data_IF_207790113159
#
_entry.id   IF_207790113159
#
_cell.length_a   1.000
_cell.length_b   1.000
_cell.length_c   1.000
_cell.angle_alpha   90.00
_cell.angle_beta   90.00
_cell.angle_gamma   90.00
#
_symmetry.space_group_name_H-M   'P 1'
#
loop_
_entity.id
_entity.type
_entity.pdbx_description
1 polymer ?
#
# COMPACT_ATOMS: atom_id res chain seq x y z
N UNK A 1 -18.08 1.53 -14.15
CA UNK A 1 -16.96 1.36 -14.31
C UNK A 1 -15.94 0.46 -13.87
N UNK A 2 -15.10 -0.23 -13.70
CA UNK A 2 -14.26 -0.75 -12.86
C UNK A 2 -13.48 0.04 -11.92
N UNK A 3 -13.46 -0.53 -10.38
CA UNK A 3 -12.94 0.40 -9.69
C UNK A 3 -11.47 1.04 -9.75
N UNK A 4 -10.81 -0.21 -10.20
CA UNK A 4 -9.24 -0.10 -10.91
C UNK A 4 -8.82 0.93 -11.83
N UNK A 5 -9.78 1.82 -12.75
CA UNK A 5 -9.64 2.79 -13.64
C UNK A 5 -9.54 3.99 -12.90
N UNK A 6 -10.18 4.47 -11.55
CA UNK A 6 -10.25 5.37 -11.33
C UNK A 6 -8.64 5.22 -10.09
N UNK A 7 -8.43 4.60 -9.46
CA UNK A 7 -6.96 3.60 -8.95
C UNK A 7 -5.64 4.17 -10.02
N UNK A 8 -6.07 3.23 -11.16
CA UNK A 8 -4.51 3.32 -12.13
C UNK A 8 -4.75 4.57 -12.73
N UNK A 9 -5.82 5.11 -13.11
CA UNK A 9 -5.54 6.44 -13.59
C UNK A 9 -4.78 7.56 -12.12
N UNK A 10 -4.98 7.49 -11.06
CA UNK A 10 -4.37 8.27 -10.02
C UNK A 10 -2.64 7.80 -9.73
N UNK A 11 -2.51 6.64 -9.70
CA UNK A 11 -1.13 6.23 -9.92
C UNK A 11 -0.20 6.25 -11.22
N UNK A 12 -0.54 6.56 -12.70
CA UNK A 12 -0.13 7.06 -13.55
C UNK A 12 0.08 8.54 -13.39
N UNK A 13 -1.32 9.31 -12.99
CA UNK A 13 -0.92 10.96 -12.93
C UNK A 13 0.00 11.42 -12.18
N UNK A 14 0.79 10.35 -10.68
CA UNK A 14 1.29 10.90 -9.56
C UNK A 14 2.81 10.75 -10.01
N UNK A 15 3.10 10.38 -10.95
CA UNK A 15 4.29 10.57 -11.45
C UNK A 15 4.68 12.47 -12.14
N UNK A 16 3.71 12.57 -12.99
CA UNK A 16 3.56 13.29 -14.03
C UNK A 16 3.15 14.67 -12.76
N UNK A 17 2.13 14.52 -11.93
CA UNK A 17 1.39 15.71 -11.00
C UNK A 17 3.17 16.15 -10.55
N UNK A 18 3.97 15.11 -9.70
CA UNK A 18 5.18 15.17 -8.64
C UNK A 18 6.43 16.27 -10.00
N UNK A 19 6.48 15.51 -10.87
CA UNK A 19 7.01 15.96 -11.60
C UNK A 19 6.46 17.62 -12.42
N UNK A 20 5.49 18.03 -12.10
CA UNK A 20 4.66 18.95 -13.00
C UNK A 20 4.52 20.26 -11.54
N UNK A 21 5.00 19.24 -10.20
CA UNK A 21 5.15 20.59 -9.10
C UNK A 21 5.98 20.88 -9.24
N UNK A 22 7.10 19.70 -9.07
CA UNK A 22 8.69 20.81 -9.39
C UNK A 22 8.84 21.47 -10.23
N UNK A 23 8.36 21.45 -11.55
CA UNK A 23 8.47 22.37 -12.54
C UNK A 23 7.59 23.69 -12.35
N UNK A 24 6.65 23.70 -11.87
CA UNK A 24 5.84 24.73 -11.90
C UNK A 24 6.32 25.76 -10.29
N UNK A 25 6.92 25.25 -9.76
CA UNK A 25 7.87 25.60 -8.43
C UNK A 25 9.06 26.05 -8.49
N UNK A 26 9.61 25.83 -9.74
CA UNK A 26 11.06 25.56 -10.00
C UNK A 26 12.04 24.95 -8.74
N UNK A 27 11.13 24.15 -7.98
CA UNK A 27 12.20 23.24 -7.04
C UNK A 27 12.76 21.81 -7.66
N UNK A 28 14.15 21.71 -7.70
CA UNK A 28 14.37 20.77 -8.30
C UNK A 28 15.54 19.97 -7.03
N UNK A 29 15.49 20.41 -5.94
CA UNK A 29 16.30 20.18 -4.51
C UNK A 29 16.32 18.52 -4.77
N UNK A 30 17.22 17.92 -4.01
CA UNK A 30 17.50 16.17 -3.65
C UNK A 30 16.71 15.54 -3.23
N UNK A 31 15.50 16.39 -1.97
CA UNK A 31 14.73 15.44 -1.12
C UNK A 31 13.26 15.99 -2.25
N UNK A 32 13.03 16.84 -3.21
CA UNK A 32 12.05 16.16 -4.61
C UNK A 32 12.08 15.39 -5.64
N UNK A 33 13.75 15.02 -6.25
CA UNK A 33 13.98 13.70 -6.41
C UNK A 33 13.79 12.53 -6.07
N UNK A 34 14.19 12.56 -4.55
CA UNK A 34 13.89 11.50 -3.93
C UNK A 34 12.26 11.24 -3.87
N UNK A 35 11.77 11.87 -3.70
CA UNK A 35 9.99 11.75 -3.15
C UNK A 35 9.53 11.09 -4.85
N UNK A 36 9.95 11.88 -5.40
CA UNK A 36 9.66 11.53 -7.05
C UNK A 36 9.63 10.25 -7.15
N UNK A 37 11.03 9.74 -6.88
CA UNK A 37 11.39 8.13 -7.25
C UNK A 37 10.64 7.37 -6.39
N UNK A 38 10.81 7.94 -4.93
CA UNK A 38 9.77 7.25 -4.25
C UNK A 38 8.29 6.47 -5.03
N UNK A 39 7.66 7.83 -4.82
CA UNK A 39 6.11 7.82 -5.40
C UNK A 39 5.76 7.73 -6.59
N UNK A 40 6.16 8.90 -7.13
CA UNK A 40 6.25 8.02 -8.86
C UNK A 40 6.72 6.66 -9.29
N UNK A 41 7.78 5.81 -9.04
CA UNK A 41 7.90 4.66 -9.29
C UNK A 41 6.75 3.70 -8.64
N UNK A 42 6.50 3.95 -7.35
CA UNK A 42 5.35 3.13 -6.61
C UNK A 42 4.43 2.93 -7.50
N UNK A 43 3.71 4.20 -8.03
CA UNK A 43 2.69 4.54 -9.14
C UNK A 43 2.91 3.51 -10.55
N UNK A 44 4.22 3.52 -11.00
CA UNK A 44 4.10 3.15 -12.18
C UNK A 44 4.34 1.27 -11.62
N UNK A 45 5.15 0.68 -10.25
CA UNK A 45 4.96 -0.62 -10.13
C UNK A 45 3.65 -1.18 -9.99
N UNK A 46 2.67 -0.10 -9.16
CA UNK A 46 1.27 -0.49 -9.72
C UNK A 46 0.85 -1.28 -10.16
N UNK A 47 0.69 -0.16 -11.89
CA UNK A 47 -0.02 -0.22 -12.89
C UNK A 47 0.79 -1.41 -13.37
N UNK A 48 2.38 -2.15 -13.45
CA UNK A 48 3.13 -2.94 -13.49
C UNK A 48 1.91 -4.19 -12.86
N UNK A 49 1.70 -4.39 -11.18
CA UNK A 49 1.20 -5.59 -10.97
C UNK A 49 0.23 -5.76 -10.94
N UNK A 50 -0.95 -4.68 -11.56
CA UNK A 50 -2.43 -4.73 -11.79
C UNK A 50 -2.46 -5.54 -13.56
N UNK A 51 -1.66 -5.36 -14.07
CA UNK A 51 -1.69 -6.21 -15.30
C UNK A 51 -1.08 -7.74 -15.33
N UNK A 52 -0.29 -7.67 -14.38
CA UNK A 52 0.87 -9.01 -14.37
C UNK A 52 -0.12 -10.44 -13.24
N UNK A 53 -0.45 -9.41 -12.22
CA UNK A 53 -1.10 -10.27 -11.14
C UNK A 53 -2.18 -9.85 -10.68
N UNK A 54 -3.70 -9.02 -11.08
CA UNK A 54 -4.83 -8.79 -10.89
C UNK A 54 -5.04 -8.88 -9.12
N UNK A 55 -5.75 -7.74 -9.11
CA UNK A 55 -6.98 -7.86 -7.54
C UNK A 55 -7.91 -7.74 -7.99
N UNK A 56 -8.68 -9.03 -8.10
CA UNK A 56 -10.43 -9.10 -8.23
C UNK A 56 -11.04 -8.10 -7.43
N UNK A 57 -10.58 -7.47 -5.86
CA UNK A 57 -11.35 -6.25 -5.42
C UNK A 57 -11.48 -5.31 -6.14
N UNK A 58 -10.39 -4.68 -7.08
CA UNK A 58 -10.55 -4.07 -8.02
C UNK A 58 -11.26 -4.18 -9.71
N UNK A 59 -11.82 -5.03 -9.80
CA UNK A 59 -12.14 -5.51 -10.94
C UNK A 59 -13.79 -5.32 -10.67
N UNK A 60 -14.32 -4.91 -9.57
CA UNK A 60 -15.79 -4.91 -9.31
C UNK A 60 -16.24 -3.67 -9.80
N UNK A 61 -17.27 -3.54 -10.42
CA UNK A 61 -18.32 -2.32 -11.48
C UNK A 61 -18.90 -1.53 -9.92
N UNK A 62 -18.62 -0.11 -10.08
CA UNK A 62 -19.00 1.05 -9.75
C UNK A 62 -19.68 2.08 -10.77
N UNK A 63 -20.58 3.10 -9.83
CA UNK A 63 -20.60 3.96 -10.58
C UNK A 63 -20.03 4.93 -10.75
N UNK A 64 -20.01 6.07 -12.21
CA UNK A 64 -18.99 6.78 -12.49
C UNK A 64 -18.85 7.73 -11.49
N UNK A 65 -19.89 8.13 -11.01
CA UNK A 65 -19.68 9.00 -9.30
C UNK A 65 -18.76 8.79 -8.60
N UNK A 66 -19.03 6.79 -8.40
CA UNK A 66 -18.13 6.54 -7.51
C UNK A 66 -16.69 6.72 -7.90
N UNK A 67 -16.47 6.63 -9.04
CA UNK A 67 -15.37 6.36 -9.21
C UNK A 67 -14.63 8.14 -9.59
N UNK A 68 -15.19 8.51 -9.66
CA UNK A 68 -14.38 10.01 -9.93
C UNK A 68 -14.30 10.15 -7.97
N UNK A 69 -15.00 10.03 -7.25
CA UNK A 69 -14.69 10.20 -5.62
C UNK A 69 -13.52 9.33 -4.97
N UNK A 70 -13.78 8.24 -5.71
CA UNK A 70 -12.25 7.25 -5.65
C UNK A 70 -11.26 8.04 -6.02
N UNK A 71 -11.01 8.61 -7.17
CA UNK A 71 -9.81 9.34 -7.80
C UNK A 71 -9.66 10.36 -6.70
N UNK A 72 -10.49 11.18 -6.62
CA UNK A 72 -10.13 12.62 -5.57
C UNK A 72 -9.23 12.25 -4.62
N UNK A 73 -10.35 10.94 -3.42
CA UNK A 73 -9.80 11.23 -2.82
C UNK A 73 -8.53 10.09 -2.33
N UNK A 74 -8.50 8.93 -3.52
CA UNK A 74 -7.04 8.79 -3.95
C UNK A 74 -6.05 10.25 -4.07
N UNK A 75 -6.25 11.41 -4.56
CA UNK A 75 -5.36 12.68 -4.64
C UNK A 75 -5.05 13.13 -3.30
N UNK A 76 -5.85 13.52 -2.35
CA UNK A 76 -5.14 13.50 -0.86
C UNK A 76 -3.78 12.85 -0.74
N UNK A 77 -3.46 11.77 -1.30
CA UNK A 77 -1.84 10.83 -1.48
C UNK A 77 -1.11 12.40 -1.84
N UNK A 78 -1.74 13.20 -2.95
CA UNK A 78 -0.08 14.06 -3.80
C UNK A 78 -0.35 15.64 -2.16
N UNK A 79 -1.07 15.57 -1.01
CA UNK A 79 -0.97 16.16 0.36
C UNK A 79 1.01 16.64 -0.23
N UNK A 80 1.43 15.36 0.32
CA UNK A 80 2.54 15.17 0.60
C UNK A 80 3.75 16.02 0.00
N UNK A 81 4.06 15.64 -1.50
CA UNK A 81 4.78 16.29 -2.38
C UNK A 81 4.41 17.33 -2.70
N UNK A 82 3.12 17.92 -3.17
CA UNK A 82 2.76 19.33 -2.58
C UNK A 82 3.43 20.43 -1.81
N UNK A 83 3.72 19.55 -0.43
CA UNK A 83 4.26 20.50 1.15
C UNK A 83 5.74 20.27 0.42
N UNK A 84 5.99 19.12 -0.17
CA UNK A 84 7.58 19.10 0.23
C UNK A 84 8.18 20.19 -0.87
N UNK A 85 7.32 20.49 -2.12
CA UNK A 85 7.69 20.79 -3.34
C UNK A 85 7.55 22.39 -3.40
N UNK A 86 6.22 22.84 -3.24
CA UNK A 86 6.15 23.87 -2.54
C UNK A 86 6.76 24.68 -1.06
N UNK A 87 7.03 23.97 -0.42
CA UNK A 87 7.58 24.46 0.97
C UNK A 87 9.27 24.86 0.33
N UNK A 88 9.91 23.85 -0.38
CA UNK A 88 11.36 23.76 -0.12
C UNK A 88 11.91 23.03 0.74
N UNK A 89 10.77 21.93 1.36
CA UNK A 89 11.04 21.10 2.77
C UNK A 89 12.73 20.54 2.01
N UNK A 90 13.39 20.42 3.73
CA UNK A 90 15.07 19.59 3.28
C UNK A 90 14.82 18.17 4.45
N UNK A 91 15.13 17.37 4.30
CA UNK A 91 15.78 16.39 5.48
C UNK A 91 17.23 16.11 5.31
N UNK A 92 17.06 15.71 6.22
CA UNK A 92 18.23 15.01 7.12
C UNK A 92 18.97 13.81 6.03
N UNK A 93 20.03 13.16 6.16
CA UNK A 93 20.60 11.96 5.46
C UNK A 93 19.85 10.84 6.26
N UNK A 94 19.65 11.01 7.91
CA UNK A 94 19.62 9.89 8.55
C UNK A 94 17.55 10.04 8.37
N UNK A 95 17.44 10.70 8.18
CA UNK A 95 15.76 10.41 7.75
C UNK A 95 14.99 10.22 6.50
N UNK A 96 16.26 10.71 5.67
CA UNK A 96 16.22 10.09 4.41
C UNK A 96 16.33 8.50 3.92
N UNK A 97 17.36 8.46 5.03
CA UNK A 97 17.58 6.91 4.50
C UNK A 97 16.45 6.05 5.30
N UNK A 98 15.89 6.25 6.53
CA UNK A 98 15.28 6.01 7.11
C UNK A 98 13.56 5.35 6.25
N UNK A 99 13.12 6.56 5.35
CA UNK A 99 12.09 6.48 4.76
C UNK A 99 12.55 5.78 3.72
N UNK A 100 13.68 5.97 2.95
CA UNK A 100 13.93 5.20 1.96
C UNK A 100 13.62 3.45 3.01
N UNK A 101 14.09 2.94 3.86
CA UNK A 101 14.40 1.69 3.90
C UNK A 101 12.88 1.42 4.81
N UNK A 102 12.39 1.89 5.23
CA UNK A 102 10.67 1.74 4.92
C UNK A 102 9.77 1.65 3.94
N UNK A 103 10.59 2.60 3.12
CA UNK A 103 9.79 2.44 1.88
C UNK A 103 10.20 0.91 0.82
N UNK A 104 11.30 0.36 0.82
CA UNK A 104 11.72 -0.63 0.54
C UNK A 104 11.25 -1.87 1.12
N UNK A 105 11.19 -2.27 2.44
CA UNK A 105 10.40 -3.28 3.28
C UNK A 105 8.85 -2.90 3.19
N UNK A 106 8.04 -1.71 2.99
CA UNK A 106 6.74 -1.64 2.18
C UNK A 106 6.39 -2.10 1.05
N UNK A 107 7.49 -1.89 0.14
CA UNK A 107 7.26 -2.61 -1.21
C UNK A 107 7.12 -4.06 -1.10
N UNK A 108 8.50 -4.69 -0.57
CA UNK A 108 8.46 -6.08 -0.27
C UNK A 108 7.47 -6.65 0.09
N UNK A 109 6.82 -6.20 1.19
CA UNK A 109 4.93 -6.78 1.75
C UNK A 109 4.07 -6.47 1.11
N UNK A 110 4.50 -5.36 0.50
CA UNK A 110 3.00 -4.90 -0.32
C UNK A 110 2.71 -6.07 -1.66
N UNK A 111 3.70 -5.96 -2.63
CA UNK A 111 3.66 -6.42 -3.85
C UNK A 111 4.04 -7.95 -3.83
N UNK A 112 5.04 -8.15 -2.90
CA UNK A 112 5.37 -9.75 -2.40
C UNK A 112 4.29 -10.38 -2.13
N UNK A 113 3.73 -10.12 -1.31
CA UNK A 113 2.43 -10.65 -0.46
C UNK A 113 1.09 -10.97 -1.69
N UNK A 114 1.01 -9.61 -1.89
CA UNK A 114 -0.23 -9.91 -3.13
C UNK A 114 -0.04 -10.59 -4.41
N UNK A 115 1.42 -11.12 -4.91
CA UNK A 115 2.07 -11.93 -5.90
C UNK A 115 1.35 -12.85 -5.44
N UNK A 116 2.17 -13.62 -4.05
CA UNK A 116 2.14 -15.22 -3.17
C UNK A 116 0.21 -15.00 -3.01
N UNK A 117 -0.67 -13.85 -2.73
CA UNK A 117 -1.47 -14.27 -2.96
C UNK A 117 -2.34 -14.44 -4.24
N UNK A 118 -2.05 -13.70 -4.85
CA UNK A 118 -2.57 -13.97 -6.58
C UNK A 118 -2.12 -15.75 -7.19
N UNK A 119 -0.83 -15.97 -6.79
CA UNK A 119 -0.31 -17.33 -7.70
C UNK A 119 -0.89 -18.41 -7.16
N UNK A 120 -0.91 -18.13 -5.87
CA UNK A 120 -1.62 -19.50 -4.72
C UNK A 120 -3.24 -19.30 -5.26
N UNK A 121 -3.97 -18.56 -4.47
CA UNK A 121 -5.49 -18.98 -5.59
C UNK A 121 -5.50 -19.04 -6.78
N UNK A 122 -4.92 -18.52 -7.85
CA UNK A 122 -5.01 -19.16 -9.20
C UNK A 122 -4.79 -20.46 -9.38
N UNK A 123 -4.11 -21.14 -8.73
CA UNK A 123 -3.95 -22.81 -8.17
C UNK A 123 -4.27 -23.61 -7.76
N UNK A 124 -4.81 -23.27 -6.65
CA UNK A 124 -5.50 -23.94 -5.57
C UNK A 124 -6.01 -22.67 -4.55
N UNK A 125 -7.43 -22.77 -4.52
CA UNK A 125 -8.28 -21.68 -3.55
C UNK A 125 -8.43 -22.49 -2.13
N UNK A 126 -8.52 -21.79 -1.82
CA UNK A 126 -8.56 -21.83 0.07
C UNK A 126 -7.80 -21.01 0.90
N UNK A 127 -7.65 -21.09 2.23
CA UNK A 127 -7.30 -20.19 3.02
C UNK A 127 -5.42 -20.74 3.23
N UNK A 128 -4.67 -19.29 2.76
CA UNK A 128 -3.10 -19.17 2.82
C UNK A 128 -2.79 -18.63 4.36
N UNK A 129 -2.24 -19.81 4.86
CA UNK A 129 -1.71 -19.63 6.03
C UNK A 129 0.08 -19.72 6.36
N UNK A 130 0.68 -19.50 4.93
CA UNK A 130 2.03 -19.92 4.85
C UNK A 130 2.50 -18.43 3.68
N UNK A 131 4.06 -18.38 4.11
CA UNK A 131 4.70 -17.39 3.64
C UNK A 131 4.55 -15.86 4.21
N UNK A 132 4.31 -14.71 3.17
CA UNK A 132 3.79 -13.57 3.58
C UNK A 132 2.68 -13.70 4.78
N UNK A 133 1.57 -14.44 4.63
CA UNK A 133 0.56 -14.37 5.58
C UNK A 133 0.67 -15.44 6.30
N UNK A 134 1.76 -16.37 6.76
CA UNK A 134 2.13 -16.99 7.81
C UNK A 134 1.76 -16.27 9.51
N UNK A 135 2.10 -15.54 9.48
CA UNK A 135 2.32 -14.73 11.07
C UNK A 135 1.16 -13.04 10.89
N UNK A 136 0.91 -12.38 9.18
CA UNK A 136 -0.10 -11.24 9.28
C UNK A 136 -0.78 -12.11 8.63
N UNK A 137 -2.36 -11.41 9.00
CA UNK A 137 -3.43 -11.99 7.98
C UNK A 137 -3.21 -10.66 7.15
N UNK A 138 -2.88 -9.43 6.77
CA UNK A 138 -3.28 -8.25 6.01
C UNK A 138 -1.25 -7.71 6.08
N UNK A 139 -0.57 -8.64 5.40
CA UNK A 139 0.52 -8.09 5.25
C UNK A 139 0.68 -6.95 3.87
N UNK A 140 -0.01 -7.01 2.71
CA UNK A 140 -0.16 -6.38 1.89
C UNK A 140 -0.77 -4.72 2.19
N UNK A 141 -2.04 -4.48 3.41
CA UNK A 141 -2.07 -3.70 4.16
C UNK A 141 -1.15 -3.46 5.02
N UNK A 142 -0.15 -3.55 5.25
CA UNK A 142 1.17 -3.30 6.36
C UNK A 142 2.06 -2.73 5.58
N UNK A 143 2.16 -3.46 3.97
CA UNK A 143 3.13 -2.70 3.30
C UNK A 143 2.89 -1.80 2.71
N UNK A 144 1.50 -1.14 2.26
CA UNK A 144 0.96 -0.02 1.79
C UNK A 144 0.84 1.19 2.69
N UNK A 145 1.02 0.70 3.95
CA UNK A 145 0.96 1.91 5.37
C UNK A 145 2.58 2.00 5.32
N UNK A 146 3.43 1.43 5.44
CA UNK A 146 4.54 1.86 5.16
C UNK A 146 5.37 2.50 4.17
N UNK A 147 4.95 2.71 2.78
CA UNK A 147 4.81 2.80 1.85
C UNK A 147 4.53 4.84 2.07
N UNK A 148 3.32 4.68 2.36
CA UNK A 148 2.88 5.76 2.51
C UNK A 148 3.55 6.81 3.70
N UNK A 149 3.87 5.76 5.11
CA UNK A 149 4.40 6.69 6.07
C UNK A 149 5.70 7.04 5.71
N UNK A 150 6.42 6.70 5.03
CA UNK A 150 7.73 6.89 4.63
C UNK A 150 7.30 8.32 3.71
N UNK A 151 6.50 8.55 2.78
CA UNK A 151 5.96 9.75 2.27
C UNK A 151 5.34 10.49 3.18
N UNK A 152 4.74 10.30 4.33
CA UNK A 152 4.46 11.23 5.61
C UNK A 152 5.99 11.53 6.08
N UNK A 153 6.61 10.90 6.26
CA UNK A 153 8.16 11.09 7.08
C UNK A 153 8.66 12.38 6.42
N UNK A 154 8.83 12.34 5.18
CA UNK A 154 9.94 13.37 4.21
C UNK A 154 9.27 14.52 4.29
N UNK A 155 7.98 14.65 4.16
CA UNK A 155 6.75 15.74 4.30
C UNK A 155 7.13 16.26 5.83
N UNK A 156 7.91 16.22 6.34
CA UNK A 156 8.09 16.36 8.02
C UNK A 156 6.34 17.55 8.12
N UNK A 157 5.46 16.77 8.19
CA UNK A 157 3.95 18.05 8.38
C UNK A 157 3.53 16.92 9.08
N UNK A 158 2.18 17.33 9.73
CA UNK A 158 1.32 16.40 10.78
C UNK A 158 0.23 16.00 9.30
N UNK A 159 -0.18 16.84 8.39
CA UNK A 159 -1.33 16.51 7.64
C UNK A 159 -1.12 15.15 6.72
N UNK A 160 -0.12 15.27 6.23
CA UNK A 160 -0.42 13.63 5.30
C UNK A 160 -0.11 12.66 6.44
N UNK A 161 0.06 12.41 7.74
CA UNK A 161 -0.06 11.25 8.85
C UNK A 161 -1.35 11.77 9.20
N UNK A 162 -2.14 12.51 9.03
CA UNK A 162 -3.37 12.43 9.40
C UNK A 162 -4.16 11.63 8.10
N UNK A 163 -3.91 12.11 7.36
CA UNK A 163 -4.45 11.59 5.69
C UNK A 163 -4.44 10.37 5.56
N UNK A 164 -3.14 9.55 6.18
CA UNK A 164 -2.66 7.95 6.27
C UNK A 164 -3.47 7.53 7.19
N UNK A 165 -3.83 8.25 8.60
CA UNK A 165 -4.60 7.85 9.37
C UNK A 165 -6.05 7.56 9.51
N UNK A 166 -6.58 8.29 8.26
CA UNK A 166 -8.02 8.14 8.10
C UNK A 166 -8.17 7.33 6.72
N UNK A 167 -7.04 6.75 5.93
CA UNK A 167 -7.41 5.67 4.98
C UNK A 167 -7.03 4.60 5.78
N UNK A 168 -6.14 4.36 7.03
CA UNK A 168 -6.33 3.38 7.64
C UNK A 168 -7.46 3.10 8.28
N UNK A 169 -8.07 3.70 8.94
CA UNK A 169 -9.26 3.67 9.77
C UNK A 169 -10.59 3.77 9.24
N UNK A 170 -10.64 4.53 7.83
CA UNK A 170 -11.79 4.32 7.26
C UNK A 170 -12.04 3.56 6.26
N UNK A 171 -10.92 3.23 5.72
CA UNK A 171 -11.06 1.67 4.56
C UNK A 171 -9.99 0.19 4.51
N UNK A 172 -8.87 1.05 5.40
CA UNK A 172 -8.06 -0.55 5.57
C UNK A 172 -8.92 -1.81 6.56
N UNK A 173 -8.73 -0.82 7.71
CA UNK A 173 -9.32 -1.34 9.28
C UNK A 173 -10.67 -2.25 8.51
N UNK A 174 -11.74 -1.52 8.01
CA UNK A 174 -13.29 -2.40 7.52
C UNK A 174 -12.94 -3.27 6.82
N UNK A 175 -12.12 -3.53 5.68
CA UNK A 175 -11.62 -4.00 4.72
C UNK A 175 -10.85 -5.22 5.19
N UNK A 176 -9.97 -5.38 6.28
CA UNK A 176 -9.45 -6.46 6.90
C UNK A 176 -10.38 -7.15 7.75
N UNK A 177 -11.15 -6.52 8.01
CA UNK A 177 -12.48 -7.11 9.09
C UNK A 177 -13.46 -8.21 8.42
N UNK A 178 -13.52 -7.29 7.16
CA UNK A 178 -14.83 -7.86 6.29
C UNK A 178 -14.33 -9.14 5.86
N UNK A 179 -12.48 -8.73 5.41
CA UNK A 179 -11.69 -10.37 4.84
C UNK A 179 -11.77 -11.08 5.89
N UNK A 180 -11.80 -10.94 7.21
CA UNK A 180 -11.18 -11.90 8.04
C UNK A 180 -12.73 -12.90 8.43
N UNK A 181 -13.99 -11.91 8.57
CA UNK A 181 -15.49 -12.06 8.54
C UNK A 181 -15.74 -13.17 7.13
N UNK A 182 -14.92 -13.32 5.94
CA UNK A 182 -15.12 -14.09 4.94
C UNK A 182 -14.36 -15.28 4.77
N UNK A 183 -13.48 -15.72 5.74
CA UNK A 183 -12.11 -16.03 6.31
C UNK A 183 -12.65 -17.13 7.67
N UNK A 184 -13.74 -16.96 7.98
CA UNK A 184 -13.84 -17.45 9.20
C UNK A 184 -14.94 -19.11 8.95
N UNK A 185 -15.07 -19.06 7.33
CA UNK A 185 -15.34 -20.01 6.92
C UNK A 185 -14.58 -21.52 6.97
N UNK A 186 -14.00 -21.02 7.19
CA UNK A 186 -12.06 -21.87 7.32
C UNK A 186 -12.47 -22.60 8.63
N UNK A 187 -12.60 -24.17 8.68
CA UNK A 187 -12.37 -24.99 9.71
C UNK A 187 -10.93 -24.38 10.34
N UNK A 188 -9.85 -24.09 9.54
CA UNK A 188 -8.19 -24.21 9.75
C UNK A 188 -8.18 -21.99 10.70
N UNK A 189 -9.29 -21.50 10.26
CA UNK A 189 -9.50 -20.52 10.53
C UNK A 189 -9.07 -19.59 12.03
N UNK A 190 -9.53 -20.55 13.15
CA UNK A 190 -9.37 -19.91 14.22
C UNK A 190 -8.14 -20.36 14.77
N UNK A 191 -7.52 -21.31 14.42
CA UNK A 191 -6.04 -21.86 14.78
C UNK A 191 -4.96 -21.26 13.71
N UNK A 192 -5.09 -20.97 12.85
CA UNK A 192 -4.66 -19.26 11.78
C UNK A 192 -4.68 -18.12 12.23
N UNK A 193 -5.49 -17.75 12.74
CA UNK A 193 -5.74 -16.36 13.74
C UNK A 193 -5.10 -16.54 15.01
N UNK A 194 -5.09 -17.80 15.67
CA UNK A 194 -4.27 -17.82 16.85
C UNK A 194 -2.98 -17.26 17.00
N UNK A 195 -2.06 -17.91 15.28
CA UNK A 195 -0.87 -17.71 15.37
C UNK A 195 -0.89 -16.48 14.36
N UNK A 196 -1.52 -15.70 13.64
CA UNK A 196 -1.42 -14.29 13.28
C UNK A 196 -1.51 -12.92 13.91
N UNK A 197 -1.02 -11.78 13.46
CA UNK A 197 -1.72 -10.63 14.14
C UNK A 197 -2.86 -10.22 12.99
N UNK A 198 -3.34 -9.20 13.21
CA UNK A 198 -4.49 -8.59 11.98
C UNK A 198 -3.69 -8.24 10.89
N UNK A 199 -2.65 -7.13 11.26
CA UNK A 199 -2.07 -6.28 10.72
C UNK A 199 -0.15 -6.27 10.57
N UNK A 200 0.28 -6.08 12.14
CA UNK A 200 1.63 -6.39 12.44
C UNK A 200 1.70 -8.05 12.39
N UNK A 201 2.59 -8.57 11.85
CA UNK A 201 2.81 -10.02 12.15
C UNK A 201 3.07 -10.23 13.85
N UNK A 202 3.02 -11.38 14.60
CA UNK A 202 3.14 -12.26 15.28
C UNK A 202 4.66 -12.53 15.42
N UNK A 203 5.25 -12.04 16.70
CA UNK A 203 6.57 -12.61 16.69
C UNK A 203 6.90 -14.54 17.14
N UNK A 204 5.89 -14.41 17.92
CA UNK A 204 5.86 -15.44 18.60
C UNK A 204 5.12 -16.32 18.64
N UNK A 205 4.94 -18.07 18.26
CA UNK A 205 4.02 -18.88 17.99
C UNK A 205 4.60 -19.96 17.09
N UNK A 206 3.75 -20.87 17.09
CA UNK A 206 3.77 -22.00 16.19
C UNK A 206 4.18 -21.79 14.92
N UNK A 207 5.19 -21.61 14.42
CA UNK A 207 5.84 -21.73 13.09
C UNK A 207 4.68 -22.82 12.09
N UNK A 208 3.82 -22.76 11.19
CA UNK A 208 3.19 -23.48 10.24
C UNK A 208 4.37 -24.23 9.25
N UNK A 209 5.93 -24.07 9.41
CA UNK A 209 6.55 -24.72 8.61
C UNK A 209 6.55 -26.52 8.44
N UNK A 210 5.94 -26.98 7.72
CA UNK A 210 5.53 -27.78 6.77
C UNK A 210 6.03 -29.38 7.58
N UNK A 211 4.76 -29.64 8.23
CA UNK A 211 4.34 -30.87 7.81
C UNK A 211 4.67 -31.43 6.56
N UNK A 212 5.11 -32.56 5.92
CA UNK A 212 5.26 -32.66 4.37
C UNK A 212 6.15 -32.02 3.62
N UNK A 213 7.73 -32.25 4.15
CA UNK A 213 8.27 -32.70 2.57
C UNK A 213 9.26 -33.95 3.22
#
# INVERSE_FOLDING_TARGET
MKIKHAINCHKFLSFLIILGLMAFYNNFALLAWIYLALHGTYGLMWLIKDRLYPDQQWEKEISVVMGIFTFIVLGLYWVAPFIIISGNVTATAPLISVAIAINIIGVLLHYGSDAQKYFTLKYREGLITEGFFSRSRNPNYLGEILIYLSFALLAQHWLPFLILGGFVAGIFIPNMRKKDQSLSRYPEFDAYKANSGLLLPKLWGKSSQAADK
#
